data_IF_695527455564
#
_entry.id   IF_695527455564
#
_cell.length_a   1.000
_cell.length_b   1.000
_cell.length_c   1.000
_cell.angle_alpha   90.00
_cell.angle_beta   90.00
_cell.angle_gamma   90.00
#
_symmetry.space_group_name_H-M   'P 1'
#
loop_
_entity.id
_entity.type
_entity.pdbx_description
1 polymer ?
#
# COMPACT_ATOMS: atom_id res chain seq x y z
N UNK A 1 -2.70 7.89 -23.87
CA UNK A 1 -3.72 7.03 -22.71
C UNK A 1 -3.69 6.03 -21.96
N UNK A 2 -3.49 6.10 -20.57
CA UNK A 2 -3.14 5.14 -19.84
C UNK A 2 -3.70 3.62 -19.96
N UNK A 3 -2.83 2.53 -20.16
CA UNK A 3 -3.56 0.80 -20.35
C UNK A 3 -3.51 0.68 -18.95
N UNK A 4 -4.47 1.38 -18.26
CA UNK A 4 -5.52 0.46 -17.16
C UNK A 4 -5.04 -1.16 -17.52
N UNK A 5 -5.23 -1.33 -18.33
CA UNK A 5 -5.31 -3.32 -18.95
C UNK A 5 -3.83 -3.91 -18.11
N UNK A 6 -2.97 -2.99 -18.80
CA UNK A 6 -2.03 -4.00 -18.28
C UNK A 6 -1.65 -3.50 -16.67
N UNK A 7 -2.13 -2.31 -16.31
CA UNK A 7 -2.12 -2.06 -15.01
C UNK A 7 -2.41 -3.53 -14.26
N UNK A 8 -4.19 -3.91 -14.28
CA UNK A 8 -4.98 -4.48 -13.93
C UNK A 8 -4.73 -6.01 -14.31
N UNK A 9 -3.87 -6.44 -15.21
CA UNK A 9 -3.49 -7.76 -15.71
C UNK A 9 -1.97 -8.30 -14.56
N UNK A 10 -1.33 -7.02 -14.55
CA UNK A 10 -0.14 -6.99 -13.71
C UNK A 10 -0.26 -7.49 -11.49
N UNK A 11 -1.41 -6.88 -11.38
CA UNK A 11 -1.85 -6.82 -10.37
C UNK A 11 -2.72 -8.52 -10.45
N UNK A 12 -3.70 -9.00 -10.89
CA UNK A 12 -3.90 -10.00 -10.91
C UNK A 12 -2.63 -10.86 -11.09
N UNK A 13 -1.64 -10.79 -11.58
CA UNK A 13 -0.50 -11.77 -11.44
C UNK A 13 0.33 -12.15 -10.22
N UNK A 14 0.41 -10.62 -9.34
CA UNK A 14 0.54 -10.06 -8.01
C UNK A 14 -0.73 -11.23 -7.77
N UNK A 15 -1.30 -11.27 -7.24
CA UNK A 15 -2.49 -11.51 -6.67
C UNK A 15 -2.38 -13.19 -6.67
N UNK A 16 -2.09 -13.63 -7.41
CA UNK A 16 -1.62 -15.26 -7.92
C UNK A 16 -0.61 -15.84 -7.25
N UNK A 17 0.24 -14.78 -7.27
CA UNK A 17 1.70 -14.91 -6.65
C UNK A 17 1.60 -15.16 -4.94
N UNK A 18 0.69 -14.58 -4.17
CA UNK A 18 0.62 -14.31 -2.24
C UNK A 18 0.22 -16.57 -2.33
N UNK A 19 -0.63 -17.04 -3.14
CA UNK A 19 -0.47 -18.25 -2.92
C UNK A 19 0.01 -19.57 -3.65
N UNK A 20 0.77 -18.57 -4.90
CA UNK A 20 1.71 -19.27 -5.97
C UNK A 20 3.12 -18.79 -6.09
N UNK A 21 3.53 -19.35 -5.05
CA UNK A 21 4.95 -18.00 -5.42
C UNK A 21 5.97 -18.83 -6.78
N UNK A 22 6.16 -17.63 -7.48
CA UNK A 22 6.96 -18.30 -8.91
C UNK A 22 8.39 -19.09 -8.70
N UNK A 23 9.15 -19.86 -9.24
CA UNK A 23 10.27 -20.51 -9.08
C UNK A 23 10.99 -19.47 -9.91
N UNK A 24 12.24 -19.07 -9.05
CA UNK A 24 13.50 -18.41 -9.06
C UNK A 24 14.20 -19.10 -9.54
N UNK A 25 15.29 -18.52 -10.57
CA UNK A 25 16.63 -19.32 -11.15
C UNK A 25 17.51 -18.52 -10.40
N UNK A 26 18.34 -19.49 -10.51
CA UNK A 26 19.72 -19.41 -9.73
C UNK A 26 20.53 -18.10 -10.32
N UNK A 27 20.85 -17.17 -9.18
CA UNK A 27 21.46 -15.72 -10.17
C UNK A 27 20.49 -14.96 -11.00
N UNK A 28 19.15 -14.97 -10.23
CA UNK A 28 17.96 -14.02 -11.15
C UNK A 28 18.18 -13.03 -9.92
N UNK A 29 18.21 -11.64 -10.92
CA UNK A 29 18.52 -10.25 -9.74
C UNK A 29 16.64 -10.34 -9.40
N UNK A 30 16.16 -9.91 -8.05
CA UNK A 30 15.29 -10.07 -7.54
C UNK A 30 15.15 -8.06 -6.94
N UNK A 31 13.68 -7.70 -6.82
CA UNK A 31 13.43 -6.65 -6.70
C UNK A 31 12.34 -6.63 -5.64
N UNK A 32 12.67 -5.85 -4.40
CA UNK A 32 11.38 -5.72 -3.70
C UNK A 32 11.32 -4.17 -3.05
N UNK A 33 9.43 -4.16 -3.15
CA UNK A 33 8.62 -3.17 -2.51
C UNK A 33 8.48 -3.73 -1.29
N UNK A 34 8.69 -2.17 -0.35
CA UNK A 34 7.89 -2.47 1.24
C UNK A 34 7.14 -1.55 1.16
N UNK A 35 5.96 -1.42 2.04
CA UNK A 35 4.52 -1.08 2.31
C UNK A 35 4.25 -0.94 3.14
N UNK A 36 4.30 0.07 4.40
CA UNK A 36 4.03 -0.15 5.60
C UNK A 36 2.38 0.89 5.49
N UNK A 37 1.49 0.36 4.97
CA UNK A 37 0.16 0.87 4.97
C UNK A 37 -0.34 0.88 6.59
N UNK A 38 -1.52 1.53 6.58
CA UNK A 38 -2.05 1.54 8.04
C UNK A 38 -3.21 0.45 8.38
N UNK A 39 -3.46 -0.54 7.28
CA UNK A 39 -4.09 -1.71 7.71
C UNK A 39 -3.50 -2.83 7.26
N UNK A 40 -2.38 -2.78 6.29
CA UNK A 40 -1.42 -3.75 5.91
C UNK A 40 0.31 -3.40 5.72
N UNK A 41 0.88 -4.37 6.36
CA UNK A 41 2.24 -4.34 5.75
C UNK A 41 2.19 -5.31 4.53
N UNK A 42 3.01 -4.80 3.38
CA UNK A 42 2.88 -5.65 2.34
C UNK A 42 4.29 -5.63 1.86
N UNK A 43 5.22 -6.84 1.29
CA UNK A 43 6.22 -6.94 0.54
C UNK A 43 5.93 -8.21 -0.51
N UNK A 44 6.13 -7.09 -1.71
CA UNK A 44 6.15 -7.42 -3.12
C UNK A 44 7.73 -7.45 -3.28
N UNK A 45 7.85 -8.95 -4.23
CA UNK A 45 9.43 -9.02 -5.30
C UNK A 45 8.63 -9.43 -6.70
N UNK A 46 9.64 -8.64 -7.23
CA UNK A 46 9.75 -8.77 -8.94
C UNK A 46 11.03 -8.99 -9.02
N UNK A 47 10.87 -9.79 -10.60
CA UNK A 47 12.11 -10.15 -11.26
C UNK A 47 12.49 -8.72 -11.78
N UNK A 48 13.78 -9.03 -12.94
CA UNK A 48 14.00 -8.09 -13.48
C UNK A 48 13.89 -7.74 -14.79
N UNK A 49 12.24 -8.06 -15.17
CA UNK A 49 11.43 -7.79 -16.26
C UNK A 49 10.11 -7.32 -15.44
N UNK A 50 10.32 -7.18 -14.20
CA UNK A 50 9.20 -6.23 -13.39
C UNK A 50 7.49 -7.57 -13.11
N UNK A 51 8.09 -8.68 -13.32
CA UNK A 51 6.86 -9.45 -13.05
C UNK A 51 7.02 -9.94 -11.87
N UNK A 52 5.85 -10.32 -11.64
CA UNK A 52 5.44 -10.46 -9.82
C UNK A 52 6.28 -12.21 -9.75
N UNK A 53 6.70 -12.35 -8.69
CA UNK A 53 7.23 -13.54 -8.58
C UNK A 53 6.90 -13.78 -7.00
N UNK A 54 6.61 -12.81 -5.86
CA UNK A 54 5.98 -13.60 -4.89
C UNK A 54 5.24 -11.84 -4.05
N UNK A 55 4.08 -12.59 -3.43
CA UNK A 55 3.49 -10.99 -2.65
C UNK A 55 3.53 -11.80 -1.17
N UNK A 56 3.79 -11.25 0.00
CA UNK A 56 3.26 -11.48 1.44
C UNK A 56 2.92 -10.32 2.27
N UNK A 57 1.52 -10.43 2.93
CA UNK A 57 1.22 -9.14 3.56
C UNK A 57 0.64 -9.51 4.74
N UNK A 58 0.61 -8.69 5.53
CA UNK A 58 -0.26 -8.66 7.16
C UNK A 58 -1.40 -8.20 7.24
N UNK A 59 -2.32 -7.99 7.99
CA UNK A 59 -2.60 -6.83 8.40
C UNK A 59 -1.90 -6.42 10.01
N UNK A 60 -2.00 -5.40 10.06
CA UNK A 60 -1.01 -5.20 11.09
C UNK A 60 -1.91 -3.48 11.57
N UNK A 61 -1.81 -2.96 13.16
CA UNK A 61 -2.29 -1.95 13.65
C UNK A 61 -1.13 -1.03 14.04
N UNK A 62 0.31 -1.13 13.30
CA UNK A 62 1.37 -0.63 13.99
C UNK A 62 1.61 0.93 12.94
N UNK A 63 0.57 0.92 12.41
CA UNK A 63 0.56 2.55 11.67
C UNK A 63 -0.86 3.04 11.81
N UNK A 64 -0.75 4.55 12.00
CA UNK A 64 -1.82 4.96 11.99
C UNK A 64 -1.84 6.51 11.41
N UNK A 65 -2.83 6.53 10.64
CA UNK A 65 -3.19 7.85 9.75
C UNK A 65 -1.34 8.38 9.42
N UNK A 66 -0.64 7.35 8.51
CA UNK A 66 0.25 7.20 7.66
C UNK A 66 1.99 7.17 8.66
N UNK A 67 1.34 7.28 10.00
CA UNK A 67 2.74 7.25 10.80
C UNK A 67 2.54 5.73 11.79
N UNK A 68 3.98 5.55 11.80
CA UNK A 68 4.56 4.22 12.71
C UNK A 68 4.02 4.48 13.98
N UNK A 69 3.17 3.91 14.69
CA UNK A 69 2.58 4.20 16.25
C UNK A 69 3.18 2.73 16.96
N UNK A 70 3.96 1.69 16.53
CA UNK A 70 4.82 0.69 17.16
C UNK A 70 5.64 0.28 16.42
N UNK A 71 7.03 0.98 16.37
CA UNK A 71 7.72 0.57 15.41
C UNK A 71 8.42 -0.91 15.81
N UNK A 72 8.40 -1.30 17.18
CA UNK A 72 8.68 -2.69 17.13
C UNK A 72 8.32 -3.78 16.42
N UNK A 73 6.61 -3.54 16.75
CA UNK A 73 5.57 -4.25 15.93
C UNK A 73 5.91 -4.73 14.54
N UNK A 74 6.16 -3.14 13.92
CA UNK A 74 6.60 -3.01 12.22
C UNK A 74 7.43 -3.71 11.78
N UNK A 75 8.78 -3.32 12.98
CA UNK A 75 10.50 -4.39 12.40
C UNK A 75 9.59 -5.78 12.39
N UNK A 76 9.35 -6.58 13.32
CA UNK A 76 8.69 -7.83 13.92
C UNK A 76 7.70 -8.43 12.61
N UNK A 77 7.19 -7.55 11.75
CA UNK A 77 5.74 -7.76 11.20
C UNK A 77 6.91 -7.57 9.81
N UNK A 78 7.97 -6.50 9.23
CA UNK A 78 8.78 -7.36 8.14
C UNK A 78 9.45 -7.76 8.13
N UNK A 79 9.96 -8.32 9.35
CA UNK A 79 11.18 -9.60 9.05
C UNK A 79 10.30 -10.92 9.02
N UNK A 80 9.21 -10.82 9.43
CA UNK A 80 8.22 -12.50 9.11
C UNK A 80 8.08 -12.47 7.86
N UNK A 81 7.72 -11.47 7.34
CA UNK A 81 7.73 -11.13 5.81
C UNK A 81 8.78 -11.23 4.93
N UNK A 82 9.94 -10.92 5.13
CA UNK A 82 10.87 -11.24 4.31
C UNK A 82 11.56 -12.96 4.87
N UNK A 83 11.50 -13.25 5.69
CA UNK A 83 11.63 -14.62 6.40
C UNK A 83 11.04 -15.68 5.68
N UNK A 84 9.27 -15.00 5.61
CA UNK A 84 8.61 -16.46 4.75
C UNK A 84 8.74 -16.21 3.08
N UNK A 85 8.78 -14.95 2.43
CA UNK A 85 9.21 -14.65 1.35
C UNK A 85 10.67 -15.54 0.53
N UNK A 86 11.82 -15.04 1.51
CA UNK A 86 12.87 -15.88 1.24
C UNK A 86 12.86 -17.15 1.29
N UNK A 87 12.34 -18.01 2.51
CA UNK A 87 11.85 -19.45 2.87
C UNK A 87 11.42 -20.17 1.78
N UNK A 88 10.33 -19.04 0.82
CA UNK A 88 9.64 -19.97 -0.07
C UNK A 88 10.19 -19.56 -1.75
N UNK A 89 11.22 -18.86 -1.53
CA UNK A 89 11.89 -18.61 -2.91
C UNK A 89 13.11 -19.69 -2.88
N UNK A 90 13.96 -19.56 -1.75
CA UNK A 90 15.30 -19.96 -1.37
C UNK A 90 16.05 -19.38 -1.94
N UNK A 91 15.67 -18.21 -1.63
CA UNK A 91 17.02 -17.27 -2.01
C UNK A 91 16.97 -16.35 -0.76
N UNK A 92 18.31 -15.50 -0.77
CA UNK A 92 17.84 -14.14 -0.09
C UNK A 92 17.98 -12.67 -0.48
N UNK A 93 17.03 -12.00 -0.22
CA UNK A 93 16.55 -10.31 -0.70
C UNK A 93 17.80 -9.24 0.20
N UNK A 94 18.73 -8.73 -0.88
CA UNK A 94 19.61 -7.58 0.01
C UNK A 94 18.62 -6.21 0.07
N UNK A 95 18.18 -5.77 -1.34
CA UNK A 95 17.59 -4.59 -1.40
C UNK A 95 16.45 -4.09 -1.24
N UNK A 96 15.77 -3.15 -0.80
CA UNK A 96 14.03 -3.32 -1.47
C UNK A 96 13.82 -1.27 -1.51
N UNK A 97 12.76 -0.97 -2.10
CA UNK A 97 12.08 0.61 -2.14
C UNK A 97 11.15 0.11 -1.10
N UNK A 98 11.08 1.51 -0.49
CA UNK A 98 9.90 1.59 0.21
C UNK A 98 8.68 2.88 0.05
N UNK A 99 7.73 2.69 0.00
CA UNK A 99 6.25 3.62 -0.34
C UNK A 99 5.70 4.39 1.04
N UNK A 100 5.52 5.72 1.50
CA UNK A 100 4.93 6.27 2.05
C UNK A 100 4.35 7.69 2.00
N UNK A 101 2.73 8.25 2.67
CA UNK A 101 1.74 8.86 2.52
C UNK A 101 2.66 10.35 1.74
N UNK A 102 2.46 10.99 0.73
CA UNK A 102 2.69 11.97 0.28
C UNK A 102 3.15 13.08 1.43
N UNK A 103 3.76 13.66 1.52
CA UNK A 103 4.25 14.79 2.51
C UNK A 103 4.79 15.04 3.64
N UNK A 104 5.10 13.35 3.62
CA UNK A 104 5.74 13.06 4.84
C UNK A 104 6.94 11.95 4.58
N UNK A 105 7.53 12.59 4.12
CA UNK A 105 9.40 12.19 3.67
C UNK A 105 9.74 12.70 5.13
N UNK A 106 10.07 14.14 4.96
CA UNK A 106 10.65 14.74 6.20
C UNK A 106 10.28 14.18 7.99
N UNK A 107 9.42 13.89 7.99
CA UNK A 107 9.57 12.91 9.35
C UNK A 107 8.79 11.65 9.43
N UNK A 108 8.49 10.66 8.60
CA UNK A 108 8.33 9.61 8.70
C UNK A 108 8.76 9.05 7.89
N UNK A 109 9.59 9.45 6.79
CA UNK A 109 10.04 8.75 5.28
C UNK A 109 11.96 7.80 6.23
N UNK A 110 11.94 8.68 7.17
CA UNK A 110 13.30 8.07 8.02
C UNK A 110 12.87 6.63 9.01
N UNK A 111 11.70 6.30 9.38
CA UNK A 111 11.08 5.59 9.86
C UNK A 111 10.96 4.37 9.79
N UNK A 112 10.25 4.93 8.66
CA UNK A 112 9.78 3.52 7.03
C UNK A 112 11.38 3.07 6.69
N UNK A 113 12.10 3.40 6.10
CA UNK A 113 13.40 2.96 5.53
C UNK A 113 14.16 2.47 6.99
N UNK A 114 14.25 2.75 8.41
CA UNK A 114 14.41 2.26 9.44
C UNK A 114 14.07 0.69 9.69
N UNK A 115 12.65 0.66 9.34
CA UNK A 115 12.39 -0.64 9.67
C UNK A 115 12.61 -1.57 8.12
N UNK A 116 12.70 -1.02 7.63
CA UNK A 116 12.94 -1.82 6.16
C UNK A 116 14.29 -2.34 6.49
N UNK A 117 15.52 -1.32 6.46
CA UNK A 117 16.98 -1.68 6.96
C UNK A 117 16.95 -2.72 8.41
N UNK A 118 15.98 -2.60 9.27
CA UNK A 118 16.09 -3.39 10.45
C UNK A 118 15.64 -5.11 10.06
N UNK A 119 15.47 -5.21 8.88
CA UNK A 119 15.25 -6.75 8.21
C UNK A 119 16.37 -6.95 7.28
N UNK A 120 17.51 -6.37 7.53
CA UNK A 120 18.58 -6.60 6.91
C UNK A 120 18.20 -6.54 5.27
N UNK A 121 17.39 -5.64 4.75
CA UNK A 121 17.36 -5.03 3.73
C UNK A 121 18.25 -3.76 3.11
N UNK A 122 18.76 -3.26 2.04
CA UNK A 122 19.02 -1.97 1.86
C UNK A 122 17.77 -1.21 1.22
N UNK A 123 17.49 -0.18 1.69
CA UNK A 123 16.41 0.79 1.51
C UNK A 123 17.32 1.45 0.25
N UNK A 124 17.00 1.04 -1.04
CA UNK A 124 17.89 2.03 -2.08
C UNK A 124 16.73 3.11 -2.47
N UNK A 125 15.55 3.34 -2.49
CA UNK A 125 14.49 4.45 -3.05
C UNK A 125 13.35 4.75 -1.74
N UNK A 126 13.01 5.91 -1.79
CA UNK A 126 11.71 5.88 -0.89
C UNK A 126 11.36 6.74 -2.16
N UNK A 127 9.69 6.36 -2.09
CA UNK A 127 8.88 6.95 -2.98
C UNK A 127 7.36 7.47 -2.12
N UNK A 128 6.82 8.74 -2.67
CA UNK A 128 5.21 8.88 -2.28
C UNK A 128 4.35 7.56 -2.95
N UNK A 129 3.29 6.91 -1.74
CA UNK A 129 2.57 5.77 -2.19
C UNK A 129 2.20 6.15 -4.40
N UNK A 130 0.98 7.23 -4.28
CA UNK A 130 0.65 8.07 -5.75
C UNK A 130 1.35 7.30 -6.65
N UNK A 131 3.15 8.39 -6.35
CA UNK A 131 3.96 8.44 -7.32
C UNK A 131 4.40 6.89 -7.65
N UNK A 132 4.68 5.59 -6.40
CA UNK A 132 5.53 4.37 -6.60
C UNK A 132 3.88 3.49 -7.53
N UNK A 133 2.66 3.76 -7.04
CA UNK A 133 1.70 3.46 -8.08
C UNK A 133 1.89 4.00 -9.55
N UNK A 134 2.43 5.08 -9.91
CA UNK A 134 2.06 5.51 -11.02
C UNK A 134 2.98 5.25 -12.10
N UNK A 135 4.03 4.48 -11.42
CA UNK A 135 5.36 3.66 -12.37
C UNK A 135 4.66 2.30 -12.71
N UNK A 136 3.37 1.88 -12.22
CA UNK A 136 2.45 0.75 -13.25
C UNK A 136 1.48 1.68 -14.04
N UNK A 137 1.11 2.87 -13.33
CA UNK A 137 -0.16 3.37 -14.01
C UNK A 137 0.33 3.83 -15.80
N UNK A 138 1.45 4.76 -15.49
CA UNK A 138 2.40 5.37 -16.44
C UNK A 138 1.28 6.79 -16.64
N UNK A 139 0.69 7.06 -15.73
CA UNK A 139 0.14 8.82 -15.79
C UNK A 139 1.36 9.62 -16.51
N UNK A 140 0.81 10.58 -17.35
CA UNK A 140 1.95 11.65 -17.59
C UNK A 140 1.62 13.12 -17.33
N UNK A 141 -0.20 12.87 -17.43
CA UNK A 141 -0.90 14.19 -17.28
C UNK A 141 -2.16 13.65 -16.69
N UNK A 142 -2.36 14.26 -15.08
CA UNK A 142 -3.12 13.91 -14.79
C UNK A 142 -3.02 13.48 -12.70
N UNK A 143 -4.31 12.94 -12.46
CA UNK A 143 -3.77 12.76 -10.91
C UNK A 143 -3.95 11.40 -10.48
N UNK A 144 -2.77 10.44 -9.49
CA UNK A 144 -3.59 9.22 -9.52
C UNK A 144 -3.59 9.54 -7.95
N UNK A 145 -4.57 8.81 -7.66
CA UNK A 145 -5.52 9.64 -5.89
C UNK A 145 -5.16 7.74 -5.22
N UNK A 146 -4.65 7.38 -4.42
CA UNK A 146 -4.52 6.37 -3.02
C UNK A 146 -5.06 6.85 -2.06
N UNK A 147 -6.38 5.31 -2.17
CA UNK A 147 -7.27 5.96 -1.00
C UNK A 147 -6.85 4.60 0.04
N UNK A 148 -6.00 4.75 0.57
CA UNK A 148 -5.75 3.82 1.73
C UNK A 148 -6.34 3.03 2.72
N UNK A 149 -5.61 2.85 4.04
CA UNK A 149 -6.56 2.54 4.87
C UNK A 149 -6.64 4.05 5.94
N UNK A 150 -5.32 4.88 6.04
CA UNK A 150 -5.87 6.11 6.78
C UNK A 150 -5.66 7.14 6.61
N UNK A 151 -5.48 7.22 5.36
CA UNK A 151 -4.94 8.43 4.42
C UNK A 151 -5.54 8.13 3.54
N UNK A 152 -5.66 9.36 2.11
CA UNK A 152 -6.20 9.91 1.16
C UNK A 152 -4.79 10.54 0.17
N UNK A 153 -3.42 9.94 -0.10
CA UNK A 153 -2.76 10.32 -1.01
C UNK A 153 -3.27 10.45 -2.47
N UNK A 154 -2.54 12.39 -2.77
CA UNK A 154 -2.84 12.66 -4.43
C UNK A 154 -1.42 12.81 -4.53
N UNK A 155 -0.83 12.37 -6.02
CA UNK A 155 -0.32 13.47 -6.48
C UNK A 155 -0.19 13.28 -7.85
N UNK A 156 -0.52 14.66 -8.17
CA UNK A 156 -0.87 15.48 -9.70
C UNK A 156 0.97 15.42 -10.56
N UNK A 157 0.34 14.94 -11.97
CA UNK A 157 1.34 14.69 -12.77
C UNK A 157 1.07 15.77 -13.79
N UNK A 158 2.27 16.43 -14.37
CA UNK A 158 2.42 16.89 -15.91
C UNK A 158 3.67 16.80 -16.80
N UNK A 159 3.70 16.36 -17.64
CA UNK A 159 4.49 15.80 -18.34
C UNK A 159 5.29 15.20 -17.60
N UNK A 160 5.22 14.10 -17.24
CA UNK A 160 5.75 13.03 -16.74
C UNK A 160 5.94 13.32 -15.15
N UNK A 161 5.98 14.72 -14.71
CA UNK A 161 6.86 15.18 -13.62
C UNK A 161 5.35 15.21 -12.50
N UNK A 162 6.11 14.99 -10.88
CA UNK A 162 5.12 15.18 -10.01
C UNK A 162 5.30 17.03 -9.91
N UNK A 163 4.03 17.64 -9.74
CA UNK A 163 3.78 19.13 -10.00
C UNK A 163 3.07 19.15 -8.48
N UNK A 164 2.49 18.59 -7.54
CA UNK A 164 1.55 18.75 -6.63
C UNK A 164 1.46 17.57 -5.76
N UNK A 165 1.70 17.10 -4.72
CA UNK A 165 1.32 16.49 -3.67
C UNK A 165 0.11 16.49 -2.68
N UNK A 166 -0.51 15.51 -2.16
CA UNK A 166 -1.70 16.09 -1.06
C UNK A 166 -1.74 14.40 -0.28
N UNK A 167 -1.48 14.56 1.70
CA UNK A 167 -2.07 13.74 1.86
C UNK A 167 -3.26 14.31 2.90
N UNK A 168 -3.85 13.77 3.25
CA UNK A 168 -5.46 13.92 3.60
C UNK A 168 -5.84 12.65 4.82
N UNK A 169 -5.68 12.66 6.02
CA UNK A 169 -6.00 11.48 7.12
C UNK A 169 -7.13 11.11 6.82
N UNK A 170 -7.78 11.20 5.94
CA UNK A 170 -9.08 9.99 5.77
C UNK A 170 -9.08 8.80 4.47
N UNK A 171 -9.66 7.69 4.81
CA UNK A 171 -9.33 6.30 4.45
C UNK A 171 -10.57 5.56 4.59
N UNK A 172 -9.77 4.06 4.43
CA UNK A 172 -11.23 2.94 4.53
C UNK A 172 -11.27 2.91 6.35
N UNK A 173 -10.46 3.15 6.86
CA UNK A 173 -10.51 3.16 8.33
C UNK A 173 -11.53 3.99 8.78
N UNK A 174 -12.12 5.20 8.01
CA UNK A 174 -12.73 6.40 8.72
C UNK A 174 -14.14 5.89 7.87
N UNK A 175 -14.55 5.01 7.37
CA UNK A 175 -15.85 3.87 7.07
C UNK A 175 -16.09 2.77 7.83
N UNK A 176 -14.90 2.04 8.18
CA UNK A 176 -15.46 1.22 9.24
C UNK A 176 -15.65 1.96 10.49
N UNK A 177 -15.18 2.83 10.86
CA UNK A 177 -15.06 3.77 12.22
C UNK A 177 -17.13 3.98 11.99
N UNK A 178 -17.47 4.48 11.39
CA UNK A 178 -18.80 5.10 10.88
C UNK A 178 -19.57 4.56 10.73
N UNK A 179 -19.14 3.19 10.33
CA UNK A 179 -20.32 2.13 9.82
C UNK A 179 -20.42 1.56 11.81
N UNK A 180 -19.09 1.11 12.17
CA UNK A 180 -18.98 0.52 13.26
C UNK A 180 -20.02 1.36 14.71
N UNK A 181 -20.09 2.57 14.54
CA UNK A 181 -21.22 3.35 15.21
C UNK A 181 -22.45 3.57 15.10
N UNK A 182 -22.60 3.68 13.20
CA UNK A 182 -24.21 3.54 12.95
C UNK A 182 -24.53 2.36 13.69
N UNK A 183 -23.70 0.97 13.48
CA UNK A 183 -24.32 -0.01 13.52
C UNK A 183 -24.56 -1.03 14.89
N UNK A 184 -23.31 0.12 15.88
CA UNK A 184 -23.13 -0.69 17.15
C UNK A 184 -22.43 -2.07 17.35
N UNK A 185 -21.80 -1.97 16.64
CA UNK A 185 -20.53 -3.19 16.25
C UNK A 185 -19.26 -2.76 16.56
N UNK A 186 -18.08 -3.68 16.82
CA UNK A 186 -16.72 -3.44 16.85
C UNK A 186 -16.47 -2.75 15.62
N UNK A 187 -14.74 -2.33 15.89
CA UNK A 187 -13.84 -1.91 14.78
C UNK A 187 -14.05 -2.71 13.54
N UNK A 188 -13.21 -4.32 14.12
CA UNK A 188 -12.85 -5.10 13.08
C UNK A 188 -14.12 -5.95 12.65
N UNK A 189 -15.37 -6.01 13.42
CA UNK A 189 -16.75 -6.83 12.68
C UNK A 189 -17.48 -5.66 11.72
N UNK A 190 -17.26 -4.26 12.00
CA UNK A 190 -17.27 -3.35 10.50
C UNK A 190 -16.59 -3.52 9.93
N UNK A 191 -15.51 -3.91 9.61
CA UNK A 191 -14.30 -3.98 8.68
C UNK A 191 -14.73 -5.31 7.79
N UNK A 192 -14.87 -6.05 8.56
CA UNK A 192 -15.62 -7.52 7.94
C UNK A 192 -16.51 -6.95 6.67
N UNK A 193 -17.88 -6.64 7.75
CA UNK A 193 -19.11 -6.18 7.47
C UNK A 193 -18.99 -5.32 5.99
N UNK A 194 -18.13 -4.22 6.13
CA UNK A 194 -18.18 -3.31 5.11
C UNK A 194 -17.14 -4.20 3.45
N UNK A 195 -16.39 -5.12 4.21
CA UNK A 195 -15.91 -5.82 2.39
C UNK A 195 -16.75 -6.98 2.06
N UNK A 196 -18.04 -7.26 2.74
CA UNK A 196 -18.83 -8.25 2.19
C UNK A 196 -19.71 -7.83 1.13
N UNK A 197 -19.48 -7.71 -0.23
CA UNK A 197 -20.71 -7.33 -1.06
C UNK A 197 -22.34 -7.21 -0.73
N UNK A 198 -22.36 -8.59 -0.45
CA UNK A 198 -24.03 -8.57 0.09
C UNK A 198 -24.51 -7.63 1.10
N UNK A 199 -23.50 -6.93 1.29
CA UNK A 199 -24.08 -5.47 2.49
C UNK A 199 -23.57 -4.13 1.92
N UNK A 200 -23.38 -4.26 0.60
CA UNK A 200 -22.60 -2.64 0.03
C UNK A 200 -24.06 -1.86 0.10
N UNK A 201 -25.43 -2.18 -0.23
CA UNK A 201 -26.44 -1.52 -0.27
C UNK A 201 -26.72 -1.12 0.79
N UNK A 202 -26.59 -1.43 2.29
CA UNK A 202 -26.94 -1.23 3.55
C UNK A 202 -25.85 -0.20 4.09
N UNK A 203 -24.21 -0.55 3.76
CA UNK A 203 -22.97 0.08 3.93
C UNK A 203 -23.57 1.23 3.67
N UNK A 204 -23.35 1.60 1.63
CA UNK A 204 -23.17 2.95 1.24
C UNK A 204 -24.27 4.23 1.76
N UNK A 205 -25.55 4.24 2.22
CA UNK A 205 -25.97 5.84 2.89
C UNK A 205 -25.21 5.44 3.81
N UNK A 206 -24.54 4.71 4.76
CA UNK A 206 -23.70 5.44 6.07
C UNK A 206 -22.77 5.66 5.83
N UNK A 207 -21.97 5.67 4.93
CA UNK A 207 -20.11 5.80 4.76
C UNK A 207 -20.66 6.65 3.45
N UNK A 208 -21.52 7.11 3.17
CA UNK A 208 -21.53 8.40 2.31
C UNK A 208 -21.29 9.41 2.70
N UNK A 209 -21.15 10.17 4.17
CA UNK A 209 -20.87 11.16 3.96
C UNK A 209 -18.99 11.37 4.19
N UNK A 210 -18.47 10.09 4.50
CA UNK A 210 -16.92 9.79 4.38
C UNK A 210 -16.73 9.67 3.02
N UNK A 211 -17.46 9.41 2.02
CA UNK A 211 -17.39 9.68 0.56
C UNK A 211 -17.36 10.46 0.08
N UNK A 212 -18.02 11.51 0.80
CA UNK A 212 -18.39 12.93 -0.12
C UNK A 212 -16.67 13.85 0.37
N UNK A 213 -16.56 13.15 1.80
CA UNK A 213 -15.53 13.94 2.18
C UNK A 213 -13.99 13.68 1.35
N UNK A 214 -13.64 12.31 1.20
CA UNK A 214 -12.75 12.29 0.08
C UNK A 214 -13.25 12.44 -1.29
N UNK A 215 -14.10 12.71 -1.63
CA UNK A 215 -14.50 13.50 -3.26
C UNK A 215 -14.06 14.74 -2.91
N UNK A 216 -14.38 15.77 -2.05
CA UNK A 216 -14.13 16.87 -1.69
C UNK A 216 -12.36 16.82 -1.61
N UNK A 217 -11.92 16.13 -0.93
CA UNK A 217 -9.81 15.71 -1.09
C UNK A 217 -9.65 16.53 -2.54
N UNK A 218 -10.47 15.39 -3.08
CA UNK A 218 -9.59 14.99 -4.75
C UNK A 218 -10.02 16.21 -5.64
N UNK A 219 -11.61 17.07 -5.29
CA UNK A 219 -11.63 17.96 -5.76
C UNK A 219 -10.90 19.41 -5.67
N UNK A 220 -10.12 19.21 -4.61
CA UNK A 220 -9.48 20.45 -4.29
C UNK A 220 -7.88 20.73 -4.79
N UNK A 221 -7.42 19.08 -4.87
CA UNK A 221 -6.34 18.87 -5.64
C UNK A 221 -6.06 19.20 -7.15
#
# INVERSE_FOLDING_TARGET
MVDLKKANDRLEELLDCVDHPRKVREGQRLYCGLDLGTAFIVLVVLDEDGNPVDCKYQFASVVKDGMVVDYVGACDIARRLKEQVEGELGVELDECAVAIPPETEALDGGVVKNVAESTGLECTAVFDEPTAANLLIGTTDGAVVDIGGGTTGISVFKDGKVVECIDESTGGTHFSLVLAGAKGMTFDDAEVYKRNPEHHREVLPIVSPTIDKVTTIIERA
#
